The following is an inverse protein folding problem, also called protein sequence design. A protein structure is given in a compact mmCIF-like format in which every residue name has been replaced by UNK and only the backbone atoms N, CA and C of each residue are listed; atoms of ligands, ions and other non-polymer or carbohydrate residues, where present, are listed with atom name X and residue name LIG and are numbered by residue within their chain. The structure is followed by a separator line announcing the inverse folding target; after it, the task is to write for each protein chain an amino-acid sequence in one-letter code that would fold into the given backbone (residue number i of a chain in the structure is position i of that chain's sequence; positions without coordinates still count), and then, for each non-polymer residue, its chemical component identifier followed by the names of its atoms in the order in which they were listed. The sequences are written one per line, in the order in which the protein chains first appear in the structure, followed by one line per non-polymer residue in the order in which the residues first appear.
data_IF_660126298804
#
_entry.id   IF_660126298804
#
_cell.length_a   1.000
_cell.length_b   1.000
_cell.length_c   1.000
_cell.angle_alpha   90.00
_cell.angle_beta   90.00
_cell.angle_gamma   90.00
#
_symmetry.space_group_name_H-M   'P 1'
#
loop_
_entity.id
_entity.type
_entity.pdbx_description
1 polymer ?
#
# COMPACT_ATOMS: atom_id res chain seq x y z
N UNK A 1 -16.58 -11.83 4.47
CA UNK A 1 -15.88 -11.37 3.50
C UNK A 1 -14.80 -10.27 3.83
N UNK A 2 -14.77 -9.73 4.75
CA UNK A 2 -12.92 -8.74 4.58
C UNK A 2 -12.06 -9.64 4.61
N UNK A 3 -12.42 -10.84 5.51
CA UNK A 3 -11.11 -11.87 5.74
C UNK A 3 -10.70 -12.71 4.02
N UNK A 4 -11.10 -12.80 3.92
CA UNK A 4 -11.35 -13.69 2.05
C UNK A 4 -10.79 -12.26 1.13
N UNK A 5 -10.94 -11.26 0.90
CA UNK A 5 -11.08 -10.01 0.27
C UNK A 5 -9.17 -10.27 0.69
N UNK A 6 -8.94 -9.91 1.83
CA UNK A 6 -7.53 -9.71 2.33
C UNK A 6 -6.79 -10.80 1.99
N UNK A 7 -6.80 -12.04 2.29
CA UNK A 7 -6.36 -13.45 1.98
C UNK A 7 -6.29 -13.97 -0.02
N UNK A 8 -7.43 -13.02 -0.68
CA UNK A 8 -6.99 -12.53 -2.09
C UNK A 8 -5.98 -11.81 -2.48
N UNK A 9 -5.92 -10.68 -1.57
CA UNK A 9 -5.26 -9.36 -1.74
C UNK A 9 -3.76 -10.08 -1.61
N UNK A 10 -3.40 -11.09 -0.06
CA UNK A 10 -2.21 -11.65 0.04
C UNK A 10 -1.79 -12.73 -0.84
N UNK A 11 -2.67 -13.53 -1.95
CA UNK A 11 -2.49 -14.41 -2.96
C UNK A 11 -1.80 -13.54 -3.96
N UNK A 12 -2.70 -12.52 -4.31
CA UNK A 12 -2.51 -11.69 -5.27
C UNK A 12 -1.19 -10.90 -5.04
N UNK A 13 -0.78 -10.60 -4.23
CA UNK A 13 0.38 -9.92 -4.06
C UNK A 13 1.40 -10.67 -4.23
N UNK A 14 1.77 -12.08 -3.43
CA UNK A 14 2.15 -13.16 -3.85
C UNK A 14 2.81 -13.50 -5.09
N UNK A 15 1.22 -13.59 -5.54
CA UNK A 15 1.99 -13.80 -7.54
C UNK A 15 2.23 -12.43 -8.27
N UNK A 16 1.65 -11.37 -7.99
CA UNK A 16 2.61 -10.10 -8.30
C UNK A 16 4.10 -9.88 -7.65
N UNK A 17 4.78 -10.29 -6.87
CA UNK A 17 5.62 -10.06 -6.38
C UNK A 17 7.02 -11.45 -7.10
N UNK A 18 6.10 -12.35 -7.26
CA UNK A 18 6.97 -13.07 -8.23
C UNK A 18 6.58 -12.90 -9.64
N UNK A 19 6.01 -11.25 -10.22
CA UNK A 19 6.06 -11.08 -11.58
C UNK A 19 7.06 -10.23 -11.64
N UNK A 20 7.67 -10.71 -13.00
CA UNK A 20 9.00 -9.80 -13.50
C UNK A 20 8.52 -8.47 -13.64
N UNK A 21 7.35 -8.25 -14.25
CA UNK A 21 6.71 -6.67 -14.11
C UNK A 21 6.19 -5.86 -13.48
N UNK A 22 6.50 -4.88 -13.29
CA UNK A 22 5.67 -3.79 -12.54
C UNK A 22 4.24 -3.10 -13.05
N UNK A 23 3.37 -4.10 -13.73
CA UNK A 23 2.62 -3.55 -14.44
C UNK A 23 1.22 -2.59 -14.14
N UNK A 24 0.86 -2.88 -13.02
CA UNK A 24 -0.24 -2.17 -11.91
C UNK A 24 0.79 -0.88 -11.39
N UNK A 25 2.25 -0.93 -11.00
CA UNK A 25 2.68 0.33 -10.37
C UNK A 25 2.74 1.73 -11.75
N UNK A 26 3.23 0.71 -12.49
CA UNK A 26 3.31 1.43 -13.90
C UNK A 26 2.15 2.70 -14.34
N UNK A 27 1.24 1.07 -14.19
CA UNK A 27 0.10 2.03 -14.57
C UNK A 27 -0.75 3.28 -13.73
N UNK A 28 -0.36 3.04 -12.45
CA UNK A 28 -1.24 3.94 -11.23
C UNK A 28 0.20 4.94 -11.83
N UNK A 29 1.27 5.15 -11.43
CA UNK A 29 2.39 6.17 -11.81
C UNK A 29 2.24 6.87 -12.69
N UNK A 30 1.25 6.43 -14.07
CA UNK A 30 0.97 7.27 -15.57
C UNK A 30 0.03 8.10 -14.88
N UNK A 31 -0.84 7.42 -14.04
CA UNK A 31 -2.09 8.21 -13.86
C UNK A 31 -1.63 9.30 -12.58
N UNK A 32 -1.07 8.99 -12.23
CA UNK A 32 -0.70 9.84 -11.13
C UNK A 32 0.25 11.25 -11.88
N UNK A 33 1.12 10.70 -12.88
CA UNK A 33 1.91 11.86 -13.21
C UNK A 33 1.07 12.74 -14.29
N UNK A 34 -0.34 11.96 -15.25
CA UNK A 34 -0.91 13.02 -15.94
C UNK A 34 -2.17 13.83 -15.13
N UNK A 35 -2.99 13.15 -13.97
CA UNK A 35 -3.31 14.34 -13.46
C UNK A 35 -2.12 15.25 -12.54
N UNK A 36 -0.97 14.67 -11.82
CA UNK A 36 -0.41 15.96 -11.68
C UNK A 36 -0.23 17.13 -12.61
N UNK A 37 0.56 16.76 -14.07
CA UNK A 37 0.19 17.76 -15.20
C UNK A 37 -0.61 18.33 -15.45
N UNK A 38 -1.89 17.77 -15.67
CA UNK A 38 -3.31 18.29 -15.65
C UNK A 38 -3.37 19.92 -15.03
N UNK A 39 -2.95 18.93 -13.46
CA UNK A 39 -2.77 20.24 -12.21
C UNK A 39 -2.08 21.14 -12.30
N UNK A 40 -1.00 21.36 -13.05
CA UNK A 40 0.06 22.04 -12.66
C UNK A 40 0.57 22.04 -11.79
N UNK A 41 1.16 20.76 -11.40
CA UNK A 41 2.04 20.84 -9.73
C UNK A 41 3.24 20.87 -10.35
N UNK A 42 3.85 21.82 -9.03
CA UNK A 42 5.36 22.10 -9.24
C UNK A 42 5.98 21.33 -9.30
N UNK A 43 7.72 21.21 -10.22
CA UNK A 43 7.95 20.08 -10.29
C UNK A 43 8.44 19.23 -9.76
N UNK A 44 9.11 19.90 -8.31
CA UNK A 44 9.14 19.68 -6.86
C UNK A 44 8.59 18.72 -6.34
N UNK A 45 6.93 18.29 -6.87
CA UNK A 45 5.97 17.19 -6.19
C UNK A 45 6.29 16.46 -7.28
N UNK A 46 6.38 16.32 -8.51
CA UNK A 46 6.38 15.69 -9.45
C UNK A 46 7.29 15.17 -10.01
N UNK A 47 8.76 15.01 -9.14
CA UNK A 47 10.17 13.99 -9.18
C UNK A 47 9.37 13.04 -9.77
N UNK A 48 9.71 12.14 -9.93
CA UNK A 48 9.86 10.71 -10.63
C UNK A 48 10.04 9.69 -9.24
N UNK A 49 10.88 9.95 -8.16
CA UNK A 49 10.78 9.13 -7.06
C UNK A 49 9.35 9.25 -6.25
N UNK A 50 9.00 10.67 -6.19
CA UNK A 50 7.68 10.94 -5.80
C UNK A 50 6.51 10.56 -6.17
N UNK A 51 6.25 10.23 -7.29
CA UNK A 51 5.23 9.85 -8.18
C UNK A 51 5.03 8.06 -7.84
N UNK A 52 6.37 7.39 -7.82
CA UNK A 52 6.80 5.76 -7.66
C UNK A 52 6.44 5.76 -5.88
N UNK A 53 6.58 6.33 -5.11
CA UNK A 53 5.92 6.37 -3.68
C UNK A 53 4.68 6.50 -3.70
N UNK A 54 4.37 7.52 -4.12
CA UNK A 54 3.07 7.79 -4.10
C UNK A 54 1.91 6.78 -5.00
N UNK A 55 2.30 5.95 -6.10
CA UNK A 55 1.40 4.74 -6.50
C UNK A 55 2.07 3.76 -5.99
N UNK A 56 2.98 3.38 -5.04
CA UNK A 56 2.90 2.55 -4.17
C UNK A 56 2.17 2.60 -3.65
N UNK A 57 2.12 3.79 -2.08
CA UNK A 57 1.02 4.57 -1.52
C UNK A 57 0.03 4.01 -1.90
N UNK A 58 -0.85 4.37 -2.82
CA UNK A 58 -1.89 4.46 -3.34
C UNK A 58 -2.56 2.97 -3.68
N UNK A 59 -1.76 2.14 -3.96
CA UNK A 59 -1.80 0.43 -4.36
C UNK A 59 -2.39 0.10 -3.02
N UNK A 60 -1.13 0.14 -1.98
CA UNK A 60 -1.46 -0.38 -0.41
C UNK A 60 -2.59 0.01 -0.04
N UNK A 61 -2.86 1.11 0.52
CA UNK A 61 -3.73 2.00 1.08
C UNK A 61 -5.12 1.24 1.20
N UNK A 62 -5.87 0.81 0.16
CA UNK A 62 -7.14 -0.17 0.03
C UNK A 62 -6.34 -2.01 0.79
N UNK A 63 -5.73 -2.09 0.69
CA UNK A 63 -5.37 -3.31 1.07
C UNK A 63 -5.10 -3.51 3.02
N UNK A 64 -4.31 -2.32 3.52
CA UNK A 64 -3.96 -2.00 4.49
C UNK A 64 -6.04 -2.21 5.24
N UNK A 65 -6.63 -1.02 4.23
CA UNK A 65 -8.09 -0.78 4.95
C UNK A 65 -8.86 -2.33 5.39
N UNK A 66 -8.30 -3.15 4.51
CA UNK A 66 -9.04 -4.33 4.89
C UNK A 66 -8.57 -5.39 5.97
N UNK A 67 -7.42 -4.74 6.83
CA UNK A 67 -6.67 -4.97 7.79
C UNK A 67 -7.92 -5.37 9.29
N UNK A 68 -8.01 -3.81 9.72
CA UNK A 68 -9.23 -3.71 10.68
C UNK A 68 -10.24 -4.23 10.12
N UNK A 69 -10.47 -4.39 9.12
CA UNK A 69 -11.95 -4.86 8.97
C UNK A 69 -12.21 -6.36 9.04
N UNK A 70 -10.83 -6.93 8.92
CA UNK A 70 -10.78 -8.99 9.15
C UNK A 70 -10.51 -8.99 10.51
N UNK A 71 -9.95 -8.49 11.07
CA UNK A 71 -9.38 -8.37 12.46
C UNK A 71 -9.41 -7.30 13.22
N UNK A 72 -10.85 -7.13 13.71
CA UNK A 72 -10.86 -5.61 14.68
C UNK A 72 -10.33 -5.49 15.64
N UNK A 73 -9.06 -6.75 16.59
CA UNK A 73 -9.04 -6.26 17.48
C UNK A 73 -7.27 -6.55 17.30
N UNK A 74 -6.97 -6.26 16.62
CA UNK A 74 -5.27 -5.52 16.08
C UNK A 74 -5.67 -3.98 15.68
N UNK A 75 -4.91 -3.35 16.63
CA UNK A 75 -4.81 -2.13 16.29
C UNK A 75 -4.05 -1.32 14.93
N UNK A 76 -4.01 -0.18 14.80
CA UNK A 76 -3.65 0.35 13.55
C UNK A 76 -1.72 0.10 13.64
N UNK A 77 -1.10 0.05 14.55
CA UNK A 77 0.16 -0.22 14.73
C UNK A 77 0.32 -1.75 14.47
N UNK A 78 0.12 -2.76 15.14
CA UNK A 78 0.44 -3.97 15.10
C UNK A 78 0.22 -3.98 13.16
N UNK A 79 -1.06 -3.35 12.31
CA UNK A 79 -0.89 -3.22 10.83
C UNK A 79 0.24 -2.85 10.38
N UNK A 80 1.07 -1.61 11.27
CA UNK A 80 1.96 -0.82 10.64
C UNK A 80 3.33 -2.07 10.69
N UNK A 81 3.47 -2.70 11.65
CA UNK A 81 4.40 -3.82 12.30
C UNK A 81 4.30 -5.24 11.46
N UNK A 82 3.23 -5.48 10.71
CA UNK A 82 2.79 -6.56 9.91
C UNK A 82 2.99 -5.64 8.28
N UNK A 83 3.11 -4.81 8.11
CA UNK A 83 3.12 -4.24 6.85
C UNK A 83 4.64 -4.13 6.49
N UNK A 84 4.93 -3.57 7.60
CA UNK A 84 6.55 -3.59 7.36
C UNK A 84 7.59 -4.72 7.27
N UNK A 85 7.02 -6.00 7.60
CA UNK A 85 7.53 -6.96 7.64
C UNK A 85 7.34 -7.75 6.23
N UNK A 86 6.53 -7.49 6.38
CA UNK A 86 5.32 -7.97 4.66
C UNK A 86 6.38 -7.52 3.84
N UNK A 87 6.84 -6.17 3.87
CA UNK A 87 7.19 -5.30 2.65
C UNK A 87 8.49 -5.43 2.64
N UNK A 88 9.42 -5.75 3.29
CA UNK A 88 10.58 -6.24 3.84
C UNK A 88 11.30 -7.36 3.16
N UNK A 89 9.78 -8.46 3.48
CA UNK A 89 10.04 -10.06 2.71
C UNK A 89 9.61 -9.61 1.25
N UNK A 90 8.90 -8.98 1.35
CA UNK A 90 8.16 -8.79 -0.87
C UNK A 90 9.89 -8.41 -1.51
N UNK A 91 11.03 -7.26 -1.07
CA UNK A 91 11.83 -7.04 -1.27
C UNK A 91 12.98 -7.74 -1.28
N UNK A 92 12.80 -8.19 -0.39
CA UNK A 92 13.48 -9.26 -0.04
C UNK A 92 13.61 -10.84 -1.65
N UNK A 93 12.35 -11.29 -1.26
CA UNK A 93 11.79 -12.38 -2.29
C UNK A 93 12.10 -11.34 -3.51
N UNK A 94 11.86 -10.09 -3.93
CA UNK A 94 11.92 -9.63 -4.84
C UNK A 94 13.40 -10.03 -5.61
N UNK A 95 14.45 -9.59 -4.65
CA UNK A 95 15.99 -9.59 -4.47
C UNK A 95 16.77 -10.66 -5.32
N UNK A 96 16.42 -11.52 -4.55
CA UNK A 96 16.92 -12.78 -4.11
C UNK A 96 16.41 -13.76 -5.32
N UNK A 97 14.71 -13.94 -6.07
CA UNK A 97 14.42 -14.47 -7.02
C UNK A 97 14.40 -14.04 -8.25
N UNK A 98 14.01 -12.70 -8.29
CA UNK A 98 13.94 -12.22 -10.10
C UNK A 98 15.67 -11.54 -9.70
N UNK A 99 16.16 -11.47 -11.50
CA UNK A 99 17.64 -10.65 -11.85
C UNK A 99 17.75 -9.34 -11.31
N UNK A 100 16.84 -8.80 -12.45
CA UNK A 100 16.57 -7.69 -12.75
C UNK A 100 15.49 -6.80 -11.74
N UNK A 101 15.69 -7.51 -10.71
CA UNK A 101 15.02 -6.38 -9.41
C UNK A 101 16.13 -6.01 -8.09
N UNK A 102 16.16 -5.07 -8.25
CA UNK A 102 16.89 -4.29 -6.93
C UNK A 102 15.85 -4.41 -5.77
N UNK A 103 16.40 -4.69 -4.57
CA UNK A 103 15.99 -3.86 -3.22
C UNK A 103 15.83 -2.38 -3.09
N UNK A 104 14.92 -2.54 -2.58
CA UNK A 104 14.21 -1.05 -2.62
C UNK A 104 13.62 -0.59 -1.12
N UNK A 105 14.74 -0.04 -0.19
CA UNK A 105 14.30 0.96 1.00
C UNK A 105 12.71 1.85 0.60
N UNK A 106 12.73 2.49 -0.40
CA UNK A 106 11.64 3.12 -0.94
C UNK A 106 10.49 2.68 -0.81
N UNK A 107 10.61 1.65 -1.47
CA UNK A 107 9.36 0.56 -1.85
C UNK A 107 9.18 0.12 -0.28
N UNK A 108 9.76 -0.07 0.91
CA UNK A 108 9.73 -1.13 2.36
C UNK A 108 9.09 0.13 2.64
N UNK A 109 9.26 1.44 2.51
CA UNK A 109 8.95 2.51 3.12
C UNK A 109 7.25 3.07 2.74
N UNK A 110 7.46 2.91 1.63
CA UNK A 110 6.12 3.25 0.31
C UNK A 110 4.84 2.33 1.59
N UNK A 111 5.11 0.81 0.44
CA UNK A 111 4.30 -0.02 1.26
C UNK A 111 3.27 -0.36 2.57
N UNK A 112 5.17 0.00 3.52
CA UNK A 112 4.65 0.41 5.38
C UNK A 112 3.31 1.52 5.11
N UNK A 113 4.03 2.61 4.88
CA UNK A 113 2.91 4.20 4.86
C UNK A 113 1.59 3.50 4.06
N UNK A 114 1.62 3.38 2.67
CA UNK A 114 0.02 2.85 2.21
C UNK A 114 -1.01 1.75 3.10
N UNK A 115 -0.10 0.94 3.92
CA UNK A 115 -0.99 0.07 4.58
C UNK A 115 -1.24 0.89 6.10
N UNK A 116 -0.06 1.51 6.46
CA UNK A 116 -1.07 2.07 7.68
C UNK A 116 -1.95 3.07 7.54
N UNK A 117 -1.63 4.14 6.55
CA UNK A 117 -2.67 4.60 6.23
C UNK A 117 -4.54 4.34 6.20
N UNK A 118 -4.18 3.01 4.95
CA UNK A 118 -5.36 2.34 4.99
C UNK A 118 -5.77 1.83 6.47
N UNK A 119 -5.15 1.25 7.04
CA UNK A 119 -5.43 1.03 8.65
C UNK A 119 -5.72 2.10 9.71
N UNK A 120 -5.38 3.42 9.60
CA UNK A 120 -5.39 4.47 10.09
C UNK A 120 -6.80 4.82 10.07
N UNK A 121 -7.09 4.95 8.32
CA UNK A 121 -8.05 5.71 7.86
C UNK A 121 -9.42 4.67 7.96
N UNK A 122 -9.60 3.34 8.53
CA UNK A 122 -10.57 2.30 9.02
C UNK A 122 -10.79 2.55 10.36
N UNK A 123 -9.44 2.63 10.92
CA UNK A 123 -10.62 2.41 12.62
C UNK A 123 -10.65 3.89 12.77
N UNK A 124 -10.36 4.83 12.09
CA UNK A 124 -10.84 6.67 12.62
C UNK A 124 -12.28 6.62 12.31
N UNK A 125 -12.23 5.87 10.99
CA UNK A 125 -13.61 6.45 10.32
C UNK A 125 -14.67 5.06 11.05
N UNK A 126 -14.60 4.02 11.35
CA UNK A 126 -15.40 3.30 12.29
C UNK A 126 -15.47 3.60 13.82
N UNK A 127 -14.27 4.48 14.27
CA UNK A 127 -14.36 4.93 15.98
C UNK A 127 -15.89 6.56 15.73
N UNK A 128 -15.49 7.24 14.74
CA UNK A 128 -16.03 8.18 14.40
C UNK A 128 -17.77 8.05 13.83
N UNK A 129 -17.96 7.11 13.37
CA UNK A 129 -19.42 6.49 12.58
C UNK A 129 -20.20 5.81 14.39
N UNK A 130 -19.31 4.83 15.25
CA UNK A 130 -19.60 4.63 16.20
C UNK A 130 -20.22 5.61 17.48
N UNK A 131 -18.99 6.88 17.68
CA UNK A 131 -19.48 7.45 18.47
C UNK A 131 -20.83 8.38 17.86
N UNK A 132 -20.91 8.77 16.38
CA UNK A 132 -22.36 9.19 16.32
C UNK A 132 -23.57 8.25 16.51
N UNK A 133 -24.00 7.28 16.40
CA UNK A 133 -24.71 5.99 16.92
C UNK A 133 -24.58 6.22 18.39
N UNK A 134 -23.79 7.16 19.06
CA UNK A 134 -24.25 6.43 20.53
C UNK A 134 -24.91 8.28 21.26
N UNK A 135 -25.17 9.11 20.67
CA UNK A 135 -25.43 10.41 21.23
C UNK A 135 -27.12 10.57 20.25
#
# INVERSE_FOLDING_TARGET
MARVLLALCFVGLAAAVLSPSNGLQDHVLRRIGEIAVARRLPFQLVAEQRLEIAANVAIVVPIGALGPLAFPRLRWQDWAAYAFIGAMGVELAQGLLLPDREMSATDVVANTLGATLGAVLVTVGLRAFRARRSG
#
